data_IF_244712137672
#
_entry.id   IF_244712137672
#
_cell.length_a   1.000
_cell.length_b   1.000
_cell.length_c   1.000
_cell.angle_alpha   90.00
_cell.angle_beta   90.00
_cell.angle_gamma   90.00
#
_symmetry.space_group_name_H-M   'P 1'
#
loop_
_entity.id
_entity.type
_entity.pdbx_description
1 polymer ?
#
# COMPACT_ATOMS: atom_id res chain seq x y z
N UNK A 1 -23.96 27.92 -21.83
CA UNK A 1 -24.67 27.98 -20.40
C UNK A 1 -23.90 26.65 -20.19
N UNK A 2 -22.68 27.05 -19.05
CA UNK A 2 -22.45 25.70 -18.59
C UNK A 2 -23.19 24.86 -17.34
N UNK A 3 -23.49 24.12 -17.77
CA UNK A 3 -24.55 22.94 -16.40
C UNK A 3 -23.74 22.42 -15.56
N UNK A 4 -24.36 23.45 -14.38
CA UNK A 4 -23.69 23.58 -12.59
C UNK A 4 -24.01 22.09 -12.13
N UNK A 5 -23.55 21.25 -12.21
CA UNK A 5 -23.53 19.82 -11.16
C UNK A 5 -23.98 20.28 -9.72
N UNK A 6 -25.37 19.66 -9.56
CA UNK A 6 -26.02 20.61 -8.07
C UNK A 6 -24.60 19.98 -6.99
N UNK A 7 -24.89 20.79 -5.70
CA UNK A 7 -23.89 20.36 -4.84
C UNK A 7 -23.71 19.27 -4.33
N UNK A 8 -24.90 18.94 -3.92
CA UNK A 8 -25.11 17.27 -3.15
C UNK A 8 -24.28 16.57 -3.80
N UNK A 9 -24.31 16.42 -5.06
CA UNK A 9 -23.45 15.21 -5.93
C UNK A 9 -21.90 15.58 -6.10
N UNK A 10 -21.09 16.84 -5.93
CA UNK A 10 -20.09 17.22 -5.77
C UNK A 10 -19.36 17.11 -4.50
N UNK A 11 -19.86 17.40 -3.59
CA UNK A 11 -19.75 16.60 -2.01
C UNK A 11 -20.27 15.10 -1.80
N UNK A 12 -20.79 14.61 -2.56
CA UNK A 12 -20.61 13.13 -2.35
C UNK A 12 -20.06 12.53 -2.99
N UNK A 13 -19.58 13.12 -4.41
CA UNK A 13 -17.79 12.70 -4.72
C UNK A 13 -17.25 12.79 -4.25
N UNK A 14 -16.92 14.53 -3.61
CA UNK A 14 -15.76 14.51 -2.92
C UNK A 14 -15.49 13.75 -1.77
N UNK A 15 -16.54 13.28 -0.77
CA UNK A 15 -16.88 12.23 0.09
C UNK A 15 -16.46 11.12 -0.09
N UNK A 16 -16.88 10.52 -1.19
CA UNK A 16 -16.43 9.15 -2.00
C UNK A 16 -15.26 8.82 -2.47
N UNK A 17 -14.59 10.10 -2.77
CA UNK A 17 -13.08 10.05 -3.43
C UNK A 17 -12.08 10.31 -2.40
N UNK A 18 -12.89 10.92 -1.06
CA UNK A 18 -12.03 11.11 0.29
C UNK A 18 -11.85 9.57 1.20
N UNK A 19 -13.12 9.01 1.12
CA UNK A 19 -13.55 7.27 1.16
C UNK A 19 -12.31 6.70 0.43
N UNK A 20 -12.94 6.62 -1.01
CA UNK A 20 -11.55 5.81 -1.57
C UNK A 20 -9.79 5.88 -1.62
N UNK A 21 -10.00 7.27 -1.69
CA UNK A 21 -8.32 7.22 -1.14
C UNK A 21 -7.94 7.05 0.13
N UNK A 22 -8.93 7.63 1.38
CA UNK A 22 -8.69 6.06 2.95
C UNK A 22 -8.94 5.40 3.04
N UNK A 23 -9.34 4.57 2.37
CA UNK A 23 -10.16 2.74 2.56
C UNK A 23 -8.68 1.96 1.14
N UNK A 24 -8.39 3.23 0.33
CA UNK A 24 -7.02 2.40 -0.54
C UNK A 24 -6.15 1.19 -0.01
N UNK A 25 -5.79 1.91 1.63
CA UNK A 25 -4.68 0.74 1.78
C UNK A 25 -5.12 0.15 3.01
N UNK A 26 -6.30 0.22 3.90
CA UNK A 26 -6.70 -0.37 5.09
C UNK A 26 -7.45 -1.47 5.13
N UNK A 27 -8.59 -1.20 3.75
CA UNK A 27 -9.09 -2.90 3.46
C UNK A 27 -8.55 -4.01 3.00
N UNK A 28 -7.25 -3.22 2.41
CA UNK A 28 -6.38 -4.15 1.56
C UNK A 28 -5.34 -5.10 2.53
N UNK A 29 -5.15 -4.17 3.75
CA UNK A 29 -4.37 -4.52 5.17
C UNK A 29 -5.13 -5.92 6.09
N UNK A 30 -6.26 -5.34 5.83
CA UNK A 30 -7.00 -6.00 6.59
C UNK A 30 -7.87 -7.65 6.21
N UNK A 31 -8.23 -7.34 5.04
CA UNK A 31 -8.33 -8.29 4.47
C UNK A 31 -6.85 -9.27 3.07
N UNK A 32 -6.88 -10.50 4.05
CA UNK A 32 -5.47 -10.86 3.08
C UNK A 32 -5.84 -11.90 2.37
N UNK A 33 -6.75 -11.97 2.05
CA UNK A 33 -7.52 -12.45 1.02
C UNK A 33 -7.61 -12.13 -0.35
N UNK A 34 -7.82 -10.86 -0.42
CA UNK A 34 -7.58 -10.36 -1.56
C UNK A 34 -6.11 -10.14 -2.46
N UNK A 35 -5.21 -9.92 -1.75
CA UNK A 35 -4.08 -9.61 -2.28
C UNK A 35 -3.15 -10.84 -2.56
N UNK A 36 -3.47 -12.34 -1.69
CA UNK A 36 -2.73 -12.79 -2.53
C UNK A 36 -3.65 -13.85 -3.76
N UNK A 37 -5.19 -13.56 -3.66
CA UNK A 37 -5.77 -13.79 -4.84
C UNK A 37 -5.57 -12.63 -6.33
N UNK A 38 -5.32 -11.41 -5.96
CA UNK A 38 -4.41 -10.62 -6.61
C UNK A 38 -3.09 -10.98 -7.51
N UNK A 39 -2.53 -11.07 -6.29
CA UNK A 39 -1.03 -11.54 -6.88
C UNK A 39 -1.00 -12.88 -7.69
N UNK A 40 -1.68 -14.11 -7.40
CA UNK A 40 -1.93 -15.12 -7.89
C UNK A 40 -3.01 -14.57 -9.67
N UNK A 41 -3.63 -13.79 -9.63
CA UNK A 41 -4.19 -13.55 -10.67
C UNK A 41 -2.79 -12.92 -11.68
N UNK A 42 -2.34 -11.70 -10.98
CA UNK A 42 -1.25 -11.04 -11.64
C UNK A 42 -0.17 -11.93 -12.48
N UNK A 43 -0.03 -12.83 -11.86
CA UNK A 43 0.97 -14.16 -11.80
C UNK A 43 0.38 -15.03 -13.74
N UNK A 44 -0.89 -15.37 -13.03
CA UNK A 44 -1.65 -15.84 -13.90
C UNK A 44 -1.58 -15.32 -15.51
N UNK A 45 -2.03 -13.98 -15.34
CA UNK A 45 -2.69 -13.42 -16.41
C UNK A 45 -1.28 -12.88 -17.21
N UNK A 46 -0.32 -12.17 -16.95
CA UNK A 46 0.92 -12.20 -16.92
C UNK A 46 1.92 -13.66 -17.41
N UNK A 47 1.31 -14.61 -17.59
CA UNK A 47 1.90 -16.13 -17.96
C UNK A 47 0.71 -16.30 -19.27
N UNK A 48 -0.18 -16.25 -19.11
CA UNK A 48 -1.26 -15.99 -20.37
C UNK A 48 -0.81 -15.49 -21.41
N UNK A 49 -0.85 -14.01 -21.38
CA UNK A 49 -0.31 -13.16 -22.16
C UNK A 49 0.85 -13.45 -22.79
N UNK A 50 2.15 -13.84 -21.65
CA UNK A 50 3.24 -14.46 -22.37
C UNK A 50 3.41 -15.67 -23.67
N UNK A 51 1.93 -16.51 -22.96
CA UNK A 51 1.91 -17.43 -24.00
C UNK A 51 1.07 -17.23 -25.21
N UNK A 52 0.98 -15.73 -25.25
CA UNK A 52 -0.08 -15.61 -26.30
C UNK A 52 -1.28 -15.69 -26.81
N UNK A 53 -1.96 -15.60 -25.40
CA UNK A 53 -3.41 -15.65 -25.21
C UNK A 53 -4.02 -14.22 -25.24
N UNK A 54 -4.86 -13.98 -26.04
CA UNK A 54 -5.57 -12.52 -26.45
C UNK A 54 -5.86 -11.98 -25.16
N UNK A 55 -5.91 -10.90 -24.77
CA UNK A 55 -6.29 -10.06 -23.27
C UNK A 55 -7.37 -10.28 -22.74
N UNK A 56 -7.97 -10.43 -23.54
CA UNK A 56 -9.89 -10.39 -23.54
C UNK A 56 -10.15 -11.99 -22.54
N UNK A 57 -9.21 -13.37 -23.69
CA UNK A 57 -9.32 -14.57 -23.15
C UNK A 57 -8.63 -15.10 -22.00
N UNK A 58 -7.61 -13.85 -21.51
CA UNK A 58 -6.77 -13.92 -20.45
C UNK A 58 -7.42 -13.63 -19.48
N UNK A 59 -7.90 -12.50 -19.46
CA UNK A 59 -8.62 -11.86 -18.56
C UNK A 59 -10.23 -13.12 -17.54
N UNK A 60 -10.73 -13.35 -18.65
CA UNK A 60 -11.82 -14.09 -18.24
C UNK A 60 -11.32 -15.61 -17.74
N UNK A 61 -10.74 -15.75 -18.31
CA UNK A 61 -9.77 -17.56 -17.57
C UNK A 61 -9.11 -16.91 -16.49
N UNK A 62 -8.62 -16.03 -15.58
CA UNK A 62 -7.88 -15.56 -14.91
C UNK A 62 -8.93 -15.21 -13.61
N UNK A 63 -9.85 -14.41 -14.66
CA UNK A 63 -11.00 -13.92 -13.61
C UNK A 63 -11.81 -15.26 -12.68
N UNK A 64 -12.21 -16.19 -13.42
CA UNK A 64 -12.69 -17.28 -13.10
C UNK A 64 -12.14 -17.59 -11.94
N UNK A 65 -10.81 -18.26 -12.66
CA UNK A 65 -9.95 -18.89 -11.00
C UNK A 65 -9.58 -17.96 -9.90
N UNK A 66 -10.34 -16.87 -9.96
CA UNK A 66 -9.87 -16.32 -8.32
C UNK A 66 -10.25 -16.51 -7.29
N UNK A 67 -10.10 -16.91 -6.22
CA UNK A 67 -10.47 -17.52 -4.57
C UNK A 67 -11.14 -16.49 -4.18
N UNK A 68 -11.11 -15.08 -4.71
CA UNK A 68 -11.96 -13.78 -4.02
C UNK A 68 -13.15 -13.83 -4.66
N UNK A 69 -14.30 -13.92 -4.08
CA UNK A 69 -15.87 -13.59 -4.75
C UNK A 69 -15.54 -12.42 -4.91
N UNK A 70 -15.68 -10.83 -4.06
CA UNK A 70 -15.64 -9.92 -4.15
C UNK A 70 -14.71 -9.36 -5.80
N UNK A 71 -13.46 -9.40 -5.89
CA UNK A 71 -12.82 -9.31 -6.80
C UNK A 71 -13.69 -10.13 -8.51
N UNK A 72 -13.84 -11.29 -7.98
CA UNK A 72 -14.53 -11.79 -9.17
C UNK A 72 -16.30 -10.95 -10.09
N UNK A 73 -16.78 -10.60 -8.90
CA UNK A 73 -17.91 -10.33 -9.22
C UNK A 73 -17.35 -8.94 -9.22
N UNK A 74 -16.71 -7.75 -9.13
CA UNK A 74 -16.31 -6.58 -9.39
C UNK A 74 -15.63 -6.55 -11.05
N UNK A 75 -14.85 -7.74 -10.94
CA UNK A 75 -14.48 -7.48 -12.76
C UNK A 75 -15.81 -8.43 -13.41
N UNK A 76 -17.04 -8.76 -13.12
CA UNK A 76 -17.97 -10.09 -14.10
C UNK A 76 -18.06 -8.85 -15.48
N UNK A 77 -17.98 -7.49 -15.35
CA UNK A 77 -18.20 -6.47 -16.48
C UNK A 77 -16.61 -6.33 -17.36
N UNK A 78 -15.78 -6.78 -16.98
CA UNK A 78 -14.42 -6.21 -17.45
C UNK A 78 -14.00 -6.76 -18.78
N UNK A 79 -14.74 -8.12 -19.07
CA UNK A 79 -14.66 -8.69 -20.50
C UNK A 79 -14.84 -8.10 -21.21
N UNK A 80 -16.18 -7.56 -21.59
CA UNK A 80 -17.51 -6.88 -22.04
C UNK A 80 -16.47 -5.46 -22.17
N UNK A 81 -15.90 -4.95 -21.89
CA UNK A 81 -15.59 -3.36 -21.19
C UNK A 81 -14.51 -3.97 -22.25
N UNK A 82 -13.25 -4.44 -22.18
CA UNK A 82 -12.47 -5.18 -22.91
C UNK A 82 -12.78 -5.25 -24.45
N UNK A 83 -13.71 -6.04 -24.90
CA UNK A 83 -14.51 -6.51 -26.44
C UNK A 83 -14.87 -5.12 -26.72
N UNK A 84 -15.44 -4.25 -26.08
CA UNK A 84 -15.81 -2.70 -26.20
C UNK A 84 -14.52 -1.73 -26.64
N UNK A 85 -13.51 -1.97 -26.67
CA UNK A 85 -12.43 -1.11 -26.91
C UNK A 85 -11.94 0.07 -26.04
N UNK A 86 -12.27 -0.40 -24.86
CA UNK A 86 -12.00 -0.20 -22.90
C UNK A 86 -10.60 -0.67 -22.98
N UNK A 87 -9.83 0.38 -22.43
CA UNK A 87 -8.37 0.23 -21.74
C UNK A 87 -8.20 -0.94 -20.69
N UNK A 88 -7.32 -1.81 -20.12
CA UNK A 88 -7.74 -2.88 -19.43
C UNK A 88 -7.55 -2.18 -17.81
N UNK A 89 -6.87 -0.87 -17.66
CA UNK A 89 -6.35 -0.50 -16.58
C UNK A 89 -8.42 0.09 -16.35
N UNK A 90 -8.76 0.71 -17.17
CA UNK A 90 -10.54 1.20 -17.46
C UNK A 90 -10.95 -0.30 -16.84
N UNK A 91 -10.81 -1.52 -17.35
CA UNK A 91 -11.63 -2.79 -17.35
C UNK A 91 -11.34 -2.94 -15.56
N UNK A 92 -10.50 -2.86 -15.05
CA UNK A 92 -10.22 -3.38 -13.81
C UNK A 92 -10.23 -2.19 -12.75
N UNK A 93 -10.68 -1.23 -12.70
CA UNK A 93 -11.14 0.17 -12.55
C UNK A 93 -12.48 -0.32 -10.92
N UNK A 94 -13.77 -1.10 -11.69
CA UNK A 94 -14.19 -1.52 -10.62
C UNK A 94 -14.08 -2.03 -9.64
N UNK A 95 -13.05 -2.49 -9.50
CA UNK A 95 -12.13 -3.15 -8.22
C UNK A 95 -11.43 -1.84 -7.21
N UNK A 96 -11.08 -0.49 -7.94
CA UNK A 96 -10.08 0.08 -7.51
C UNK A 96 -10.50 0.36 -6.07
N UNK A 97 -11.77 0.60 -5.38
CA UNK A 97 -11.47 0.13 -3.83
C UNK A 97 -10.96 -0.25 -2.52
N UNK A 98 -10.88 -1.96 -3.78
CA UNK A 98 -10.11 -3.38 -3.41
C UNK A 98 -8.49 -2.91 -3.63
N UNK A 99 -8.21 -2.65 -4.99
CA UNK A 99 -6.54 -2.46 -5.82
C UNK A 99 -5.95 -1.51 -4.39
N UNK A 100 -4.31 -1.87 -4.51
CA UNK A 100 -3.29 -0.96 -3.94
C UNK A 100 -3.30 0.12 -4.74
N UNK A 101 -3.39 1.36 -4.71
CA UNK A 101 -2.83 2.80 -5.21
C UNK A 101 -2.35 2.29 -6.29
N UNK A 102 -0.91 1.88 -6.33
CA UNK A 102 -0.28 1.50 -7.66
C UNK A 102 -0.46 0.61 -8.47
N UNK A 103 -1.46 0.22 -8.42
CA UNK A 103 -2.17 -1.08 -9.47
C UNK A 103 -2.62 -0.76 -10.55
N UNK A 104 -3.45 0.18 -10.89
CA UNK A 104 -3.80 0.70 -12.07
C UNK A 104 -2.98 1.78 -12.56
N UNK A 105 -2.24 2.36 -11.96
CA UNK A 105 -1.64 3.15 -12.74
C UNK A 105 0.02 2.17 -13.27
N UNK A 106 0.28 1.25 -12.58
CA UNK A 106 1.46 0.53 -13.27
C UNK A 106 0.69 -0.10 -14.60
N UNK A 107 -0.49 -0.73 -13.95
CA UNK A 107 -1.13 -1.36 -15.91
C UNK A 107 -1.30 -0.10 -16.60
N UNK A 108 -1.57 0.85 -16.25
CA UNK A 108 -1.96 1.90 -17.49
C UNK A 108 -0.17 2.13 -18.20
N UNK A 109 0.55 2.45 -17.52
CA UNK A 109 2.36 2.32 -17.71
C UNK A 109 2.44 0.87 -18.59
N UNK A 110 2.00 -0.17 -18.47
CA UNK A 110 2.19 -1.47 -18.87
C UNK A 110 1.39 -1.53 -20.65
N UNK A 111 0.13 -0.85 -20.48
CA UNK A 111 -0.76 -0.19 -21.46
C UNK A 111 -0.23 0.49 -22.57
N UNK A 112 0.21 1.61 -21.85
CA UNK A 112 1.61 2.86 -23.02
C UNK A 112 2.67 1.39 -23.65
N UNK A 113 3.37 1.30 -22.79
CA UNK A 113 4.39 0.49 -23.53
C UNK A 113 4.01 -0.41 -24.56
N UNK A 114 2.86 -1.33 -24.12
CA UNK A 114 2.64 -2.56 -24.87
C UNK A 114 3.44 -3.74 -24.33
N UNK A 115 4.00 -3.17 -23.34
CA UNK A 115 4.35 -4.66 -22.00
C UNK A 115 3.64 -5.10 -21.03
N UNK A 116 2.09 -5.32 -21.11
CA UNK A 116 1.78 -5.85 -19.82
C UNK A 116 1.82 -6.91 -19.32
N UNK A 117 2.46 -7.71 -20.23
CA UNK A 117 2.71 -9.17 -19.72
C UNK A 117 4.22 -8.95 -18.42
N UNK A 118 4.48 -7.92 -18.63
CA UNK A 118 6.17 -7.74 -17.79
C UNK A 118 5.60 -7.24 -16.41
N UNK A 119 4.73 -6.21 -16.51
CA UNK A 119 3.87 -5.27 -15.68
C UNK A 119 3.32 -6.33 -14.88
N UNK A 120 2.44 -7.17 -15.25
CA UNK A 120 1.85 -8.31 -14.39
C UNK A 120 2.71 -9.12 -13.73
N UNK A 121 3.49 -9.29 -13.86
CA UNK A 121 4.55 -10.55 -13.62
C UNK A 121 5.51 -9.31 -12.52
N UNK A 122 5.64 -7.92 -12.66
CA UNK A 122 6.29 -7.29 -11.12
C UNK A 122 4.83 -7.12 -10.54
N UNK A 123 3.77 -6.82 -10.63
CA UNK A 123 2.83 -6.64 -10.38
C UNK A 123 3.00 -7.96 -8.70
N UNK A 124 2.66 -9.27 -9.78
CA UNK A 124 2.39 -10.10 -9.09
C UNK A 124 3.63 -10.43 -8.09
N UNK A 125 5.10 -10.13 -7.87
CA UNK A 125 6.43 -10.18 -7.45
C UNK A 125 6.23 -9.04 -6.21
N UNK A 126 5.92 -7.93 -7.14
CA UNK A 126 5.49 -6.54 -6.08
C UNK A 126 4.17 -7.07 -4.55
N UNK A 127 3.43 -7.90 -5.03
CA UNK A 127 2.07 -8.20 -3.93
C UNK A 127 2.41 -9.26 -3.07
N UNK A 128 3.44 -10.33 -3.44
CA UNK A 128 4.37 -11.21 -2.86
C UNK A 128 5.16 -10.46 -1.57
N UNK A 129 5.33 -9.67 -2.17
CA UNK A 129 6.44 -8.79 -1.06
C UNK A 129 5.63 -8.24 0.06
N UNK A 130 4.59 -7.76 -0.55
CA UNK A 130 4.18 -6.60 0.36
C UNK A 130 3.44 -7.59 1.16
N UNK A 131 2.75 -8.73 0.79
CA UNK A 131 2.19 -9.77 1.89
C UNK A 131 2.25 -9.79 3.37
N UNK A 132 3.80 -10.37 3.75
CA UNK A 132 4.02 -10.10 5.29
C UNK A 132 4.13 -8.90 5.47
N UNK A 133 3.94 -7.63 5.13
CA UNK A 133 3.33 -6.32 5.90
C UNK A 133 2.45 -6.11 6.43
N UNK A 134 1.61 -6.81 5.47
CA UNK A 134 -0.10 -6.91 5.56
C UNK A 134 -0.11 -7.98 6.67
N UNK A 135 0.70 -8.63 6.44
CA UNK A 135 -0.21 -9.77 8.17
C UNK A 135 0.42 -9.30 9.51
N UNK A 136 1.49 -8.72 9.50
CA UNK A 136 2.29 -7.79 10.45
C UNK A 136 1.06 -7.02 10.99
N UNK A 137 1.01 -5.73 9.83
CA UNK A 137 0.27 -4.70 10.82
C UNK A 137 -1.09 -5.12 11.31
N UNK A 138 -1.65 -6.65 10.68
CA UNK A 138 -2.82 -7.04 11.35
C UNK A 138 -2.30 -7.76 12.63
N UNK A 139 -1.26 -8.80 12.77
CA UNK A 139 -0.90 -9.08 14.21
C UNK A 139 -0.58 -7.63 15.46
N UNK A 140 -0.07 -6.98 15.04
CA UNK A 140 -0.15 -5.60 15.52
C UNK A 140 -1.38 -5.09 16.08
N UNK A 141 -2.58 -5.15 15.36
CA UNK A 141 -3.98 -4.12 15.79
C UNK A 141 -4.34 -5.39 16.70
N UNK A 142 -4.46 -6.65 16.64
CA UNK A 142 -5.55 -7.69 17.23
C UNK A 142 -5.11 -8.06 17.88
N UNK A 143 -3.66 -8.50 18.16
CA UNK A 143 -3.30 -9.69 19.54
C UNK A 143 -3.45 -8.66 20.63
N UNK A 144 -2.43 -6.98 20.84
CA UNK A 144 -2.87 -6.35 21.98
C UNK A 144 -4.61 -6.65 22.18
N UNK A 145 -5.44 -5.99 21.26
CA UNK A 145 -6.67 -6.71 21.70
C UNK A 145 -7.39 -7.39 23.00
N UNK A 146 -6.63 -8.83 21.76
CA UNK A 146 -7.02 -9.89 22.28
C UNK A 146 -6.44 -10.31 23.51
N UNK A 147 -5.29 -9.87 23.96
CA UNK A 147 -4.56 -9.61 25.08
C UNK A 147 -5.41 -8.66 25.99
N UNK A 148 -5.52 -7.64 25.89
CA UNK A 148 -6.68 -6.85 26.93
C UNK A 148 -7.86 -7.90 27.35
N UNK A 149 -8.55 -7.95 26.46
CA UNK A 149 -9.70 -8.52 26.65
C UNK A 149 -9.98 -9.59 27.26
N UNK A 150 -8.67 -10.71 26.76
CA UNK A 150 -8.74 -12.04 27.78
C UNK A 150 -8.02 -11.32 29.54
N UNK A 151 -7.36 -9.99 29.68
CA UNK A 151 -7.42 -10.18 30.68
C UNK A 151 -8.17 -9.59 31.60
N UNK A 152 -8.98 -8.56 30.98
CA UNK A 152 -10.54 -8.23 31.95
C UNK A 152 -10.80 -9.38 32.08
N UNK A 153 -10.78 -10.35 30.98
CA UNK A 153 -11.89 -11.52 31.53
C UNK A 153 -11.71 -12.57 32.82
N UNK A 154 -10.34 -12.37 32.42
CA UNK A 154 -9.54 -13.21 33.89
C UNK A 154 -9.58 -12.14 35.00
N UNK A 155 -9.89 -10.66 35.00
CA UNK A 155 -9.72 -10.02 36.21
C UNK A 155 -10.90 -9.94 36.43
N UNK A 156 -12.04 -10.18 35.76
CA UNK A 156 -13.55 -10.37 36.31
C UNK A 156 -13.86 -11.60 37.14
N UNK A 157 -13.59 -12.57 36.51
CA UNK A 157 -13.60 -13.84 37.04
C UNK A 157 -13.53 -14.16 38.67
N UNK A 158 -11.67 -13.49 38.95
CA UNK A 158 -10.94 -13.36 39.97
C UNK A 158 -12.22 -12.55 41.07
N UNK A 159 -12.23 -11.54 40.33
CA UNK A 159 -13.51 -10.52 41.28
C UNK A 159 -14.73 -11.21 41.65
N UNK A 160 -15.22 -11.84 40.68
CA UNK A 160 -16.10 -12.85 41.28
C UNK A 160 -16.16 -14.37 42.71
N UNK A 161 -14.91 -14.25 42.43
CA UNK A 161 -14.78 -15.36 43.52
C UNK A 161 -14.29 -14.95 44.26
N UNK A 162 -13.57 -13.91 44.46
CA UNK A 162 -13.50 -13.03 45.81
C UNK A 162 -14.51 -12.15 47.04
N UNK A 163 -15.93 -12.84 45.68
CA UNK A 163 -17.28 -12.03 46.96
C UNK A 163 -17.55 -10.71 46.24
N UNK A 164 -16.77 -9.78 45.22
CA UNK A 164 -17.35 -8.57 44.85
C UNK A 164 -17.85 -8.67 43.22
N UNK A 165 -18.86 -9.24 42.83
CA UNK A 165 -19.36 -9.34 41.42
C UNK A 165 -19.89 -7.69 40.90
N UNK A 166 -19.99 -6.87 41.57
CA UNK A 166 -20.16 -5.32 41.20
C UNK A 166 -18.88 -4.73 41.06
N UNK A 167 -17.78 -5.32 41.37
CA UNK A 167 -16.44 -4.74 41.19
C UNK A 167 -15.64 -5.36 39.82
N UNK A 168 -16.21 -6.69 39.52
CA UNK A 168 -16.24 -7.48 38.33
C UNK A 168 -16.72 -6.59 37.31
N UNK A 169 -18.13 -6.39 37.21
CA UNK A 169 -19.00 -5.51 36.25
C UNK A 169 -18.49 -4.34 35.70
N UNK A 170 -18.06 -3.70 37.08
CA UNK A 170 -17.47 -2.04 36.65
C UNK A 170 -15.74 -2.48 36.18
N UNK A 171 -14.71 -3.06 36.34
CA UNK A 171 -14.10 -3.77 35.49
C UNK A 171 -14.23 -3.96 34.17
N UNK A 172 -14.90 -5.02 33.88
CA UNK A 172 -15.31 -5.17 32.38
C UNK A 172 -15.78 -3.94 31.55
N UNK A 173 -16.78 -2.91 32.43
CA UNK A 173 -17.18 -1.80 31.61
C UNK A 173 -16.13 -0.47 31.52
N UNK A 174 -15.06 -0.85 32.28
CA UNK A 174 -14.56 0.65 32.23
C UNK A 174 -13.23 -0.41 31.07
N UNK A 175 -13.13 -1.47 30.83
CA UNK A 175 -12.14 -2.28 29.95
C UNK A 175 -13.10 -2.21 28.47
N UNK A 176 -14.27 -2.33 28.52
CA UNK A 176 -15.22 -1.98 27.10
C UNK A 176 -14.92 -0.03 27.18
N UNK A 177 -14.97 0.77 27.80
CA UNK A 177 -14.75 1.98 27.41
C UNK A 177 -13.84 2.43 27.26
N UNK A 178 -12.85 2.10 27.86
CA UNK A 178 -11.02 2.30 27.20
C UNK A 178 -11.04 1.42 25.62
N UNK A 179 -11.35 0.56 25.47
CA UNK A 179 -11.83 -0.02 23.91
C UNK A 179 -12.49 0.88 22.95
N UNK A 180 -13.54 1.64 23.53
CA UNK A 180 -14.00 2.40 23.01
C UNK A 180 -13.12 3.45 22.48
N UNK A 181 -12.68 4.16 23.39
CA UNK A 181 -11.78 5.48 23.51
C UNK A 181 -10.85 4.90 22.02
N UNK A 182 -10.24 3.63 22.59
CA UNK A 182 -8.96 3.25 21.84
C UNK A 182 -9.37 3.09 20.08
N UNK A 183 -10.89 2.66 19.75
CA UNK A 183 -11.28 2.34 18.80
C UNK A 183 -11.86 4.40 17.92
N UNK A 184 -12.32 4.95 18.77
CA UNK A 184 -12.46 5.88 19.01
C UNK A 184 -11.31 7.34 18.13
N UNK A 185 -10.24 6.76 18.73
CA UNK A 185 -8.59 7.58 18.41
C UNK A 185 -8.30 7.00 17.22
N UNK A 186 -8.43 5.65 16.97
CA UNK A 186 -8.04 4.97 15.91
C UNK A 186 -8.67 5.81 14.57
N UNK A 187 -10.47 5.58 14.81
CA UNK A 187 -10.93 6.34 13.93
C UNK A 187 -11.14 7.96 13.58
N UNK A 188 -10.95 8.70 14.68
CA UNK A 188 -9.81 10.30 14.27
C UNK A 188 -8.97 10.35 13.61
N UNK A 189 -8.25 9.16 13.91
CA UNK A 189 -6.67 9.42 13.30
C UNK A 189 -7.19 8.66 11.59
N UNK A 190 -7.74 7.82 11.09
CA UNK A 190 -8.80 7.66 10.06
C UNK A 190 -9.08 8.09 9.27
N UNK A 191 -10.09 9.05 9.91
CA UNK A 191 -11.36 9.88 9.28
C UNK A 191 -10.30 11.40 9.09
N UNK A 192 -9.54 11.95 10.04
CA UNK A 192 -8.98 12.87 9.23
C UNK A 192 -8.11 13.43 8.26
N UNK A 193 -8.84 14.81 7.32
CA UNK A 193 -7.63 15.00 6.07
C UNK A 193 -5.84 14.63 6.69
N UNK A 194 -5.54 14.16 7.80
CA UNK A 194 -4.07 14.45 7.98
C UNK A 194 -3.34 13.91 7.60
N UNK A 195 -3.74 12.93 6.34
CA UNK A 195 -3.27 11.94 5.77
C UNK A 195 -1.78 12.22 4.96
N UNK A 196 -1.33 13.57 4.32
CA UNK A 196 -0.79 14.29 4.07
C UNK A 196 0.39 14.27 5.38
N UNK A 197 -0.34 14.86 6.69
CA UNK A 197 0.98 14.86 7.76
C UNK A 197 1.21 13.60 8.30
N UNK A 198 0.43 12.33 7.96
CA UNK A 198 0.52 10.95 8.19
C UNK A 198 1.64 10.42 7.50
N UNK A 199 1.74 10.96 6.17
CA UNK A 199 2.69 10.54 5.42
C UNK A 199 4.53 11.18 5.76
N UNK A 200 4.14 12.07 6.14
CA UNK A 200 5.37 12.88 7.21
C UNK A 200 5.88 12.06 8.05
N UNK A 201 5.05 12.05 8.96
CA UNK A 201 5.38 11.58 10.43
C UNK A 201 5.47 10.09 10.01
N UNK A 202 5.08 9.20 9.26
CA UNK A 202 5.92 7.79 9.01
C UNK A 202 7.25 8.14 8.77
N UNK A 203 7.44 9.20 7.64
CA UNK A 203 8.73 9.28 7.35
C UNK A 203 9.47 9.83 8.26
N UNK A 204 9.37 10.25 9.69
CA UNK A 204 9.76 10.61 10.89
C UNK A 204 10.17 9.10 11.80
N UNK A 205 9.08 7.81 11.46
CA UNK A 205 10.14 6.86 12.11
C UNK A 205 10.56 5.89 11.27
N UNK A 206 11.94 6.05 11.85
CA UNK A 206 13.43 5.79 11.23
C UNK A 206 13.37 4.22 10.13
N UNK A 207 12.61 2.94 11.20
CA UNK A 207 12.49 1.66 10.11
C UNK A 207 11.09 2.25 9.51
N UNK A 208 10.15 2.52 9.31
CA UNK A 208 9.09 3.10 8.45
C UNK A 208 9.10 3.64 7.50
N UNK A 209 10.51 4.84 7.70
CA UNK A 209 10.65 5.59 6.57
C UNK A 209 11.90 4.73 5.29
N UNK A 210 12.31 3.78 6.16
CA UNK A 210 13.61 2.72 5.40
C UNK A 210 12.76 1.87 4.29
N UNK A 211 11.47 1.02 4.77
CA UNK A 211 10.55 0.43 4.20
C UNK A 211 9.80 1.12 2.97
N UNK A 212 9.03 2.51 3.28
CA UNK A 212 8.45 3.07 2.44
C UNK A 212 9.10 3.76 1.24
N UNK A 213 10.53 4.25 1.60
CA UNK A 213 11.64 4.53 0.31
C UNK A 213 12.02 3.59 -0.48
N UNK A 214 12.41 1.97 0.00
CA UNK A 214 12.13 1.11 -0.66
C UNK A 214 11.11 0.57 -1.85
N UNK A 215 10.04 0.95 -0.99
CA UNK A 215 9.15 0.75 -2.42
C UNK A 215 8.49 1.84 -3.05
N UNK A 216 8.99 2.89 -2.40
CA UNK A 216 8.36 3.82 -3.48
C UNK A 216 9.88 3.77 -4.61
N UNK A 217 11.07 3.56 -4.43
CA UNK A 217 12.19 3.19 -5.11
C UNK A 217 11.83 2.17 -6.33
N UNK A 218 12.15 0.80 -5.52
CA UNK A 218 11.35 -0.39 -6.68
C UNK A 218 10.10 -0.01 -7.23
N UNK A 219 9.28 0.87 -6.89
CA UNK A 219 7.68 0.89 -8.12
C UNK A 219 8.31 1.90 -9.09
N UNK A 220 8.75 2.78 -8.50
CA UNK A 220 9.50 4.38 -9.73
C UNK A 220 10.31 3.42 -10.75
N UNK A 221 11.11 3.04 -10.19
CA UNK A 221 12.31 2.66 -11.10
C UNK A 221 11.67 1.73 -11.83
N UNK A 222 10.92 0.55 -11.40
CA UNK A 222 10.79 -0.68 -12.04
C UNK A 222 9.44 -0.29 -13.35
N UNK A 223 8.76 0.67 -13.47
CA UNK A 223 8.27 1.48 -14.19
C UNK A 223 9.13 2.38 -15.27
N UNK A 224 9.96 3.31 -14.69
CA UNK A 224 10.65 3.92 -15.45
C UNK A 224 11.62 3.08 -16.21
N UNK A 225 11.98 1.91 -15.85
CA UNK A 225 12.70 0.91 -17.03
C UNK A 225 11.52 0.28 -18.00
N UNK A 226 10.65 0.06 -17.61
CA UNK A 226 9.59 -0.52 -18.73
C UNK A 226 9.73 0.45 -19.75
N UNK A 227 9.33 1.73 -19.33
CA UNK A 227 8.61 3.42 -20.37
C UNK A 227 9.86 3.40 -20.86
N UNK A 228 11.59 2.93 -20.16
CA UNK A 228 12.43 3.34 -20.84
C UNK A 228 12.74 2.59 -22.49
N UNK A 229 12.79 1.38 -22.31
CA UNK A 229 12.97 0.13 -22.83
C UNK A 229 12.15 0.45 -24.21
N UNK A 230 10.59 1.03 -23.92
CA UNK A 230 9.73 1.12 -25.07
C UNK A 230 10.16 2.49 -25.90
N UNK A 231 11.33 3.04 -25.41
CA UNK A 231 11.46 4.37 -26.07
C UNK A 231 10.36 5.63 -26.80
N UNK A 232 9.37 5.68 -26.08
CA UNK A 232 7.76 5.54 -26.37
C UNK A 232 7.83 7.46 -26.09
N UNK A 233 8.55 7.39 -25.12
CA UNK A 233 8.08 8.58 -24.04
C UNK A 233 9.05 9.56 -23.98
N UNK A 234 8.65 11.05 -23.48
CA UNK A 234 9.72 11.82 -23.07
C UNK A 234 9.99 11.33 -21.51
N UNK A 235 11.60 12.33 -20.76
CA UNK A 235 11.56 12.00 -19.86
C UNK A 235 10.54 12.16 -18.46
N UNK A 236 10.10 13.28 -18.88
CA UNK A 236 9.08 14.15 -17.86
C UNK A 236 7.78 13.70 -17.74
N UNK A 237 7.74 12.98 -19.08
CA UNK A 237 6.24 11.95 -19.14
C UNK A 237 6.08 10.86 -18.49
N UNK A 238 7.29 10.26 -18.61
CA UNK A 238 7.71 8.66 -18.07
C UNK A 238 7.90 9.20 -16.25
N UNK A 239 8.80 10.15 -15.95
CA UNK A 239 8.40 10.47 -14.66
C UNK A 239 7.16 10.26 -13.94
N UNK A 240 6.22 11.73 -15.09
CA UNK A 240 4.47 11.73 -14.55
C UNK A 240 3.76 10.41 -14.26
N UNK A 241 4.00 9.62 -15.19
CA UNK A 241 3.43 8.25 -14.86
C UNK A 241 3.90 7.70 -13.80
N UNK A 242 5.23 7.03 -14.04
CA UNK A 242 6.13 6.65 -12.61
C UNK A 242 5.55 7.30 -11.43
N UNK A 243 5.85 8.09 -11.00
CA UNK A 243 5.43 8.82 -10.13
C UNK A 243 3.71 8.46 -9.40
N UNK A 244 2.73 8.10 -10.22
CA UNK A 244 1.42 7.79 -9.80
C UNK A 244 1.72 6.34 -8.91
N UNK A 245 2.69 5.53 -9.86
CA UNK A 245 2.65 4.28 -8.56
C UNK A 245 3.15 4.32 -7.09
N UNK A 246 3.91 5.69 -6.95
CA UNK A 246 4.07 5.86 -5.06
C UNK A 246 3.27 6.62 -4.53
N UNK A 247 2.85 5.43 -3.63
CA UNK A 247 1.54 5.70 -2.24
C UNK A 247 2.02 7.18 -1.30
N UNK A 248 3.19 6.94 -1.21
CA UNK A 248 3.24 8.43 -0.37
C UNK A 248 3.40 9.69 -0.90
N UNK A 249 2.44 10.54 -0.28
CA UNK A 249 2.26 11.79 -1.35
C UNK A 249 3.85 12.91 -1.06
N UNK A 250 4.54 12.44 0.07
CA UNK A 250 5.40 13.52 0.23
C UNK A 250 6.75 13.68 -0.59
N UNK A 251 6.87 11.87 -0.99
CA UNK A 251 7.80 11.39 -1.42
C UNK A 251 7.36 11.98 -3.56
N UNK A 252 6.18 11.59 -3.42
CA UNK A 252 5.61 11.60 -4.94
C UNK A 252 5.48 13.32 -5.54
N UNK A 253 5.43 14.51 -4.48
CA UNK A 253 5.39 15.86 -4.44
C UNK A 253 6.94 16.29 -5.12
N UNK A 254 7.82 15.59 -4.03
CA UNK A 254 9.32 16.21 -4.92
C UNK A 254 9.59 15.74 -6.19
N UNK A 255 8.81 15.07 -6.72
CA UNK A 255 9.02 14.34 -8.22
C UNK A 255 8.33 15.32 -9.21
N UNK A 256 7.80 16.11 -8.69
CA UNK A 256 6.82 17.29 -9.19
C UNK A 256 7.43 18.37 -9.55
N UNK A 257 8.61 18.84 -8.57
CA UNK A 257 9.90 19.59 -8.90
C UNK A 257 11.04 19.39 -9.61
N UNK A 258 11.23 17.95 -10.08
CA UNK A 258 11.73 17.29 -10.87
C UNK A 258 11.54 17.02 -12.40
N UNK A 259 9.94 17.12 -12.68
CA UNK A 259 9.52 17.02 -13.47
C UNK A 259 9.64 18.32 -14.21
N UNK A 260 9.13 19.65 -12.95
CA UNK A 260 9.63 20.94 -13.54
C UNK A 260 10.65 21.37 -14.03
N UNK A 261 12.11 20.83 -13.41
CA UNK A 261 13.36 21.23 -13.39
C UNK A 261 13.67 20.72 -14.66
N UNK A 262 13.55 19.40 -15.62
CA UNK A 262 13.34 18.71 -16.96
C UNK A 262 12.68 19.80 -17.65
N UNK A 263 11.50 20.61 -17.58
CA UNK A 263 10.66 20.62 -18.72
C UNK A 263 11.54 22.65 -18.66
N UNK A 264 12.65 22.51 -17.54
CA UNK A 264 13.53 24.15 -18.14
C UNK A 264 14.87 23.73 -18.69
N UNK A 265 14.87 22.27 -19.02
CA UNK A 265 16.05 21.87 -19.85
C UNK A 265 17.21 21.51 -19.19
N UNK A 266 16.93 21.35 -17.47
CA UNK A 266 18.07 21.00 -16.86
C UNK A 266 18.02 19.05 -16.77
N UNK A 267 19.49 18.98 -16.61
CA UNK A 267 19.31 17.14 -16.77
C UNK A 267 18.90 16.33 -15.55
N UNK A 268 18.43 15.28 -16.15
CA UNK A 268 17.94 14.43 -15.30
C UNK A 268 18.74 14.38 -13.47
N UNK A 269 19.99 14.14 -13.80
CA UNK A 269 20.76 13.99 -12.73
C UNK A 269 20.55 15.46 -12.04
N UNK A 270 20.72 16.66 -12.62
CA UNK A 270 20.75 17.91 -12.00
C UNK A 270 19.37 17.76 -11.70
N UNK A 271 17.94 17.74 -11.29
CA UNK A 271 16.95 17.58 -11.32
C UNK A 271 16.39 16.45 -9.57
N UNK A 272 17.10 15.81 -9.99
CA UNK A 272 16.83 14.16 -9.02
C UNK A 272 17.91 14.60 -7.76
N UNK A 273 19.06 15.68 -8.16
CA UNK A 273 19.64 16.13 -7.20
C UNK A 273 18.65 16.70 -5.64
N UNK A 274 17.53 17.59 -6.28
CA UNK A 274 16.65 18.45 -5.40
C UNK A 274 15.60 17.48 -4.96
N UNK A 275 15.93 15.71 -5.05
CA UNK A 275 14.89 14.81 -4.41
C UNK A 275 15.09 14.68 -3.35
N UNK A 276 15.27 15.34 -2.34
CA UNK A 276 15.34 15.19 -1.13
C UNK A 276 15.34 13.44 -0.34
N UNK A 277 13.74 12.90 -0.56
CA UNK A 277 13.79 11.87 -0.37
C UNK A 277 14.45 11.05 -1.26
N UNK A 278 15.14 10.90 -1.80
CA UNK A 278 15.70 10.09 -2.78
C UNK A 278 16.87 10.12 -2.08
N UNK A 279 18.01 8.96 -1.63
CA UNK A 279 18.85 8.54 -1.08
C UNK A 279 20.02 9.22 -1.57
N UNK A 280 21.49 9.51 -1.36
CA UNK A 280 22.60 10.16 -2.41
C UNK A 280 23.01 8.87 -3.25
N UNK A 281 22.69 7.69 -3.04
CA UNK A 281 23.29 6.92 -3.87
C UNK A 281 22.16 6.58 -5.19
N UNK A 282 20.89 6.89 -5.55
CA UNK A 282 19.73 6.86 -5.92
C UNK A 282 20.16 8.19 -6.63
N UNK A 283 20.21 8.85 -6.63
CA UNK A 283 20.72 10.36 -7.42
C UNK A 283 22.53 10.20 -7.95
N UNK A 284 23.03 9.74 -7.11
CA UNK A 284 24.49 9.67 -8.10
C UNK A 284 24.37 8.85 -9.35
N UNK A 285 23.49 7.34 -8.84
CA UNK A 285 23.35 6.23 -9.99
C UNK A 285 22.51 7.10 -11.05
N UNK A 286 21.96 7.77 -10.84
CA UNK A 286 20.96 8.29 -11.89
C UNK A 286 21.43 9.24 -12.82
N UNK A 287 22.42 9.89 -12.25
CA UNK A 287 23.93 10.75 -12.73
C UNK A 287 24.43 10.10 -13.33
N UNK A 288 25.02 9.02 -13.15
CA UNK A 288 25.76 8.91 -13.32
C UNK A 288 25.02 7.94 -15.33
N UNK A 289 24.33 7.78 -14.94
CA UNK A 289 23.77 6.79 -15.91
C UNK A 289 23.19 7.72 -17.12
N UNK A 290 22.47 8.90 -17.13
CA UNK A 290 22.92 9.80 -17.95
C UNK A 290 23.73 10.49 -18.62
N UNK A 291 24.93 10.43 -17.65
CA UNK A 291 26.55 10.68 -18.71
C UNK A 291 26.65 9.62 -18.93
N UNK A 292 26.71 8.42 -18.88
CA UNK A 292 27.20 7.14 -19.96
C UNK A 292 26.19 6.95 -20.96
N UNK A 293 24.79 7.05 -20.87
CA UNK A 293 23.77 6.86 -21.50
C UNK A 293 23.19 5.20 -21.31
N UNK A 294 23.61 4.79 -19.88
CA UNK A 294 22.86 3.41 -19.79
C UNK A 294 22.01 3.58 -18.75
N UNK A 295 20.72 4.77 -18.82
CA UNK A 295 19.90 4.62 -18.22
C UNK A 295 18.79 3.54 -17.91
N UNK A 296 18.27 2.75 -18.84
CA UNK A 296 18.16 1.06 -18.82
C UNK A 296 18.19 0.29 -17.44
N UNK A 297 19.35 0.17 -18.20
CA UNK A 297 20.50 -1.14 -16.90
C UNK A 297 20.50 -0.36 -15.44
N UNK A 298 20.57 0.96 -15.23
CA UNK A 298 20.63 1.50 -13.76
C UNK A 298 19.51 1.75 -13.18
N UNK A 299 18.00 1.54 -13.61
CA UNK A 299 16.89 2.10 -13.52
C UNK A 299 16.22 0.21 -13.11
N UNK A 300 16.74 -0.99 -13.73
CA UNK A 300 16.99 -2.05 -13.70
C UNK A 300 17.64 -2.43 -12.42
N UNK A 301 18.76 -2.21 -12.08
CA UNK A 301 19.37 -1.96 -10.72
C UNK A 301 19.00 -1.35 -9.73
N UNK A 302 18.44 -0.12 -9.52
CA UNK A 302 17.91 0.52 -8.35
C UNK A 302 16.56 -0.09 -8.08
N UNK A 303 15.48 -0.84 -9.29
CA UNK A 303 14.15 -0.79 -8.47
C UNK A 303 15.05 -2.64 -7.91
N UNK A 304 15.83 -3.41 -8.65
CA UNK A 304 16.30 -4.76 -8.07
C UNK A 304 16.75 -4.50 -6.80
N UNK A 305 18.01 -3.55 -6.20
CA UNK A 305 18.38 -3.49 -5.50
C UNK A 305 17.34 -2.67 -4.15
N UNK A 306 16.43 -2.17 -4.60
CA UNK A 306 15.56 -2.05 -3.43
C UNK A 306 15.00 -3.32 -3.20
N UNK A 307 13.97 -3.73 -4.12
CA UNK A 307 13.62 -5.53 -4.00
C UNK A 307 14.31 -5.73 -3.01
N UNK A 308 15.95 -6.27 -3.29
CA UNK A 308 16.71 -7.06 -2.38
C UNK A 308 17.05 -6.46 -0.90
N UNK A 309 16.94 -5.36 -0.77
CA UNK A 309 16.74 -4.35 0.60
C UNK A 309 15.37 -4.79 1.49
N UNK A 310 14.05 -4.74 1.01
CA UNK A 310 12.87 -5.00 1.15
C UNK A 310 12.30 -6.14 2.01
N UNK A 311 13.32 -7.47 1.49
CA UNK A 311 13.13 -8.36 2.50
C UNK A 311 13.69 -8.31 4.16
N UNK A 312 14.62 -8.08 3.86
CA UNK A 312 15.41 -8.23 5.51
C UNK A 312 14.97 -7.14 6.63
N UNK A 313 14.42 -5.85 6.01
CA UNK A 313 14.05 -5.10 6.47
C UNK A 313 12.63 -5.26 7.14
N UNK A 314 11.62 -5.91 6.32
CA UNK A 314 10.33 -6.47 6.73
C UNK A 314 10.77 -7.72 7.71
N UNK A 315 11.87 -8.31 7.40
CA UNK A 315 12.26 -9.10 8.83
C UNK A 315 12.40 -8.78 10.02
N UNK A 316 12.97 -7.70 9.99
CA UNK A 316 13.76 -6.86 11.23
C UNK A 316 12.60 -6.35 11.91
N UNK A 317 11.09 -5.76 11.30
CA UNK A 317 9.87 -5.17 11.44
C UNK A 317 8.91 -6.30 12.28
N UNK A 318 9.01 -7.41 11.66
CA UNK A 318 8.66 -8.55 12.10
C UNK A 318 9.28 -8.60 13.53
N UNK A 319 10.59 -8.96 13.87
CA UNK A 319 11.43 -9.37 15.03
C UNK A 319 10.68 -8.27 16.02
N UNK A 320 11.22 -6.91 15.72
CA UNK A 320 10.66 -5.78 16.63
C UNK A 320 8.89 -6.08 16.57
N UNK A 321 8.61 -6.39 16.30
CA UNK A 321 6.98 -5.86 16.12
C UNK A 321 6.56 -7.42 17.92
N UNK A 322 6.96 -8.27 17.19
CA UNK A 322 6.97 -9.24 18.22
C UNK A 322 7.40 -9.14 19.71
N UNK A 323 8.49 -8.68 19.57
CA UNK A 323 9.41 -7.81 21.19
C UNK A 323 8.49 -7.02 21.74
N UNK A 324 7.65 -6.16 20.69
CA UNK A 324 6.55 -4.83 21.81
C UNK A 324 5.18 -5.71 21.87
N UNK A 325 4.87 -6.54 21.27
CA UNK A 325 3.69 -7.33 21.73
C UNK A 325 4.00 -8.23 22.96
N UNK A 326 5.32 -8.54 23.03
CA UNK A 326 5.72 -9.87 24.02
C UNK A 326 5.79 -8.49 25.62
N UNK A 327 6.41 -7.42 24.74
CA UNK A 327 6.52 -6.40 26.20
C UNK A 327 5.09 -6.23 26.75
N UNK A 328 4.15 -5.87 25.99
CA UNK A 328 2.95 -4.94 26.22
C UNK A 328 2.35 -5.29 27.09
N UNK A 329 2.24 -7.15 26.50
CA UNK A 329 1.40 -8.04 27.64
C UNK A 329 2.58 -8.47 28.78
N UNK A 330 3.86 -8.52 29.06
CA UNK A 330 4.40 -8.60 30.35
C UNK A 330 4.08 -7.16 31.34
N UNK A 331 4.16 -6.10 30.82
CA UNK A 331 3.34 -5.18 31.38
C UNK A 331 2.13 -5.23 31.71
N UNK A 332 1.33 -5.43 31.07
CA UNK A 332 -0.27 -5.88 31.34
C UNK A 332 -0.86 -6.69 32.43
N UNK A 333 0.19 -7.92 32.06
CA UNK A 333 0.15 -9.17 33.49
C UNK A 333 0.55 -8.26 34.93
N UNK A 334 2.00 -7.75 34.70
CA UNK A 334 2.82 -7.03 35.90
C UNK A 334 1.50 -6.08 36.76
N UNK A 335 0.80 -5.05 35.77
CA UNK A 335 -0.44 -4.48 36.03
C UNK A 335 -1.45 -4.93 37.08
N UNK A 336 -1.98 -5.98 36.21
CA UNK A 336 -2.90 -6.79 36.68
C UNK A 336 -2.80 -7.57 38.11
N UNK A 337 -1.42 -7.84 38.14
CA UNK A 337 -0.99 -8.58 39.58
C UNK A 337 -0.88 -7.64 40.36
N UNK A 338 -0.17 -6.14 40.36
CA UNK A 338 -0.11 -4.87 41.41
C UNK A 338 -1.02 -4.83 41.30
N UNK A 339 -2.37 -4.54 40.96
CA UNK A 339 -4.00 -4.21 41.46
C UNK A 339 -4.64 -5.62 41.87
N UNK A 340 -4.16 -6.77 41.59
CA UNK A 340 -4.67 -7.82 42.56
C UNK A 340 -3.69 -7.50 44.20
N UNK A 341 -3.06 -7.04 44.83
CA UNK A 341 -1.77 -6.95 46.13
C UNK A 341 -2.20 -5.57 46.45
N UNK A 342 -2.97 -5.16 45.92
CA UNK A 342 -3.42 -3.53 46.20
C UNK A 342 -4.58 -3.57 46.87
N UNK A 343 -5.25 -4.83 47.49
CA UNK A 343 -6.39 -5.35 48.05
C UNK A 343 -5.92 -6.27 49.33
#
# INVERSE_FOLDING_TARGET
MPNRLPEHRFAYWLLRESINRITGWVPTILHQQPLLSLASFSRNFGQCLRAGLPVTEAFEKCRLALDSKDLKTRWSGGQQRLRSGRTLAESLSDASPVLPAFYLPAVEAGELCGRVDEVFTFLSKHLQLIEPLSKLLRQLWFYPLLIIMFGALLGAIMLTITGDPIGAVLSLADTCLGLLWYFAIAAVVWLTPVRVRFDELRLRLPWVREVEHDLAVCRFFSVMALLEESQSERVDEMIRVAKRTISNQAIANQLEAVISSLRTGQTLGEAFSRATHFDTEVQQTVSTAELSGTLLESYQQLAKWSEDRLFPRLESLQAISSRMVAALVICSLIAQLTSLTSF
#
